data_IF_767972866253
#
_entry.id   IF_767972866253
#
_cell.length_a   1.000
_cell.length_b   1.000
_cell.length_c   1.000
_cell.angle_alpha   90.00
_cell.angle_beta   90.00
_cell.angle_gamma   90.00
#
_symmetry.space_group_name_H-M   'P 1'
#
loop_
_entity.id
_entity.type
_entity.pdbx_description
1 polymer ?
#
# COMPACT_ATOMS: atom_id res chain seq x y z
N UNK A 1 -5.15 5.33 9.12
CA UNK A 1 -5.61 6.07 8.21
C UNK A 1 -7.13 6.19 7.80
N UNK A 2 -6.99 5.13 6.47
CA UNK A 2 -7.67 4.73 5.64
C UNK A 2 -9.11 4.33 5.99
N UNK A 3 -9.16 3.59 6.82
CA UNK A 3 -10.10 3.33 8.00
C UNK A 3 -10.93 4.23 8.24
N UNK A 4 -10.36 5.13 8.79
CA UNK A 4 -10.39 6.81 9.46
C UNK A 4 -11.40 6.99 7.74
N UNK A 5 -10.67 7.26 7.01
CA UNK A 5 -11.38 7.71 5.45
C UNK A 5 -13.03 6.80 5.35
N UNK A 6 -12.89 5.58 5.54
CA UNK A 6 -14.03 5.03 5.41
C UNK A 6 -15.29 5.04 6.19
N UNK A 7 -14.55 5.21 7.53
CA UNK A 7 -15.79 5.61 8.50
C UNK A 7 -16.52 7.30 8.39
N UNK A 8 -15.72 7.72 7.96
CA UNK A 8 -16.18 9.50 7.96
C UNK A 8 -16.81 10.28 6.82
N UNK A 9 -16.84 9.01 5.66
CA UNK A 9 -18.16 9.91 4.43
C UNK A 9 -18.85 9.20 5.02
N UNK A 10 -19.70 10.06 5.78
CA UNK A 10 -20.79 10.53 6.41
C UNK A 10 -21.26 12.12 6.94
N UNK A 11 -22.30 12.47 6.03
CA UNK A 11 -22.75 13.74 5.96
C UNK A 11 -22.43 14.41 7.34
N UNK A 12 -21.58 15.36 7.40
CA UNK A 12 -21.30 16.41 8.62
C UNK A 12 -20.15 16.26 9.30
N UNK A 13 -19.55 15.08 8.53
CA UNK A 13 -17.61 15.07 9.22
C UNK A 13 -16.73 15.20 8.09
N UNK A 14 -17.07 15.58 7.30
CA UNK A 14 -16.38 16.89 6.33
C UNK A 14 -14.60 17.36 6.63
N UNK A 15 -14.98 17.79 7.82
CA UNK A 15 -13.71 18.29 8.61
C UNK A 15 -12.91 17.32 9.23
N UNK A 16 -13.28 16.06 9.05
CA UNK A 16 -12.21 14.78 9.24
C UNK A 16 -11.23 14.30 8.53
N UNK A 17 -12.12 14.56 7.45
CA UNK A 17 -11.21 14.17 5.63
C UNK A 17 -9.60 14.50 6.12
N UNK A 18 -9.89 16.28 6.44
CA UNK A 18 -8.44 16.64 5.72
C UNK A 18 -7.33 15.98 6.36
N UNK A 19 -7.76 15.98 7.58
CA UNK A 19 -6.56 15.26 8.81
C UNK A 19 -6.38 13.61 8.65
N UNK A 20 -7.57 12.89 8.34
CA UNK A 20 -7.30 11.64 6.86
C UNK A 20 -6.32 11.69 6.46
N UNK A 21 -6.80 12.42 5.34
CA UNK A 21 -5.69 12.63 4.02
C UNK A 21 -4.49 12.96 4.39
N UNK A 22 -4.10 14.01 5.10
CA UNK A 22 -2.81 14.47 5.85
C UNK A 22 -2.44 12.90 6.41
N UNK A 23 -3.03 12.40 7.11
CA UNK A 23 -2.38 11.07 7.66
C UNK A 23 -1.77 10.15 6.33
N UNK A 24 -2.75 9.94 5.67
CA UNK A 24 -2.17 9.39 4.53
C UNK A 24 -1.51 8.96 3.85
N UNK A 25 -1.16 10.53 3.13
CA UNK A 25 -0.25 11.21 2.46
C UNK A 25 1.45 11.02 3.54
N UNK A 26 1.00 11.16 4.77
CA UNK A 26 2.98 10.71 5.27
C UNK A 26 3.29 9.71 5.51
N UNK A 27 2.16 8.34 5.92
CA UNK A 27 2.56 7.36 5.55
C UNK A 27 2.46 6.74 4.41
N UNK A 28 2.34 6.81 3.46
CA UNK A 28 2.31 6.66 1.94
C UNK A 28 3.60 7.34 1.69
N UNK A 29 4.27 7.97 2.00
CA UNK A 29 5.54 8.53 2.00
C UNK A 29 7.14 8.02 2.43
N UNK A 30 6.10 6.60 3.52
CA UNK A 30 7.16 5.40 3.84
C UNK A 30 7.31 4.68 2.83
N UNK A 31 6.78 4.49 1.55
CA UNK A 31 7.38 3.71 -0.06
C UNK A 31 8.94 3.53 -0.48
N UNK A 32 9.89 4.93 0.16
CA UNK A 32 11.02 5.29 -0.53
C UNK A 32 11.76 4.36 0.81
N UNK A 33 11.32 3.97 1.87
CA UNK A 33 12.16 3.13 2.60
C UNK A 33 12.07 1.92 1.90
N UNK A 34 11.00 0.87 1.22
CA UNK A 34 11.26 0.24 0.59
C UNK A 34 12.57 -0.08 -0.83
N UNK A 35 13.04 1.04 -1.27
CA UNK A 35 14.13 0.91 -2.31
C UNK A 35 15.21 1.10 -1.74
N UNK A 36 15.16 1.44 -0.64
CA UNK A 36 16.11 1.71 0.33
C UNK A 36 16.78 0.21 0.94
N UNK A 37 15.78 -0.38 1.73
CA UNK A 37 16.05 -1.67 1.66
C UNK A 37 16.25 -2.70 1.19
N UNK A 38 16.03 -2.49 -0.31
CA UNK A 38 15.63 -3.24 -1.74
C UNK A 38 17.89 -3.10 -2.23
N UNK A 39 18.05 -1.76 -1.72
CA UNK A 39 19.74 -1.91 -2.22
C UNK A 39 20.62 -2.39 -1.05
N UNK A 40 19.88 -2.41 -0.30
CA UNK A 40 20.93 -2.96 1.72
C UNK A 40 20.89 -4.34 1.05
N UNK A 41 19.72 -5.61 0.47
CA UNK A 41 19.72 -6.92 0.64
C UNK A 41 19.97 -7.45 -0.93
N UNK A 42 20.60 -6.35 -1.82
CA UNK A 42 20.79 -6.76 -3.04
C UNK A 42 22.28 -6.73 -3.46
N UNK A 43 22.91 -7.41 -4.12
CA UNK A 43 24.26 -7.19 -4.64
C UNK A 43 24.12 -5.82 -5.70
N UNK A 44 25.02 -5.27 -5.85
CA UNK A 44 24.97 -4.45 -6.72
C UNK A 44 24.81 -4.34 -8.54
N UNK A 45 25.24 -5.81 -8.89
CA UNK A 45 25.40 -6.21 -9.75
C UNK A 45 23.61 -6.83 -9.76
N UNK A 46 23.05 -7.01 -9.31
CA UNK A 46 21.34 -7.12 -10.33
C UNK A 46 20.60 -6.67 -9.12
N UNK A 47 21.03 -5.12 -7.94
CA UNK A 47 20.47 -4.13 -7.44
C UNK A 47 18.86 -3.20 -8.63
N UNK A 48 19.45 -3.12 -9.65
CA UNK A 48 18.73 -2.97 -10.09
C UNK A 48 17.66 -3.63 -11.02
N UNK A 49 18.02 -5.09 -11.43
CA UNK A 49 17.31 -6.08 -12.00
C UNK A 49 16.34 -5.99 -10.29
N UNK A 50 16.17 -6.05 -9.07
CA UNK A 50 15.61 -6.35 -7.93
C UNK A 50 14.21 -4.87 -7.97
N UNK A 51 15.01 -3.85 -8.20
CA UNK A 51 14.09 -2.40 -8.13
C UNK A 51 13.09 -2.56 -9.58
N UNK A 52 13.61 -2.94 -10.48
CA UNK A 52 12.80 -3.07 -11.70
C UNK A 52 11.82 -4.23 -11.72
N UNK A 53 12.04 -4.97 -10.76
CA UNK A 53 11.40 -6.31 -10.15
C UNK A 53 9.75 -5.72 -9.93
N UNK A 54 10.12 -5.20 -8.23
CA UNK A 54 9.70 -4.65 -7.73
C UNK A 54 8.91 -3.44 -8.04
N UNK A 55 9.23 -2.45 -8.92
CA UNK A 55 8.42 -1.47 -9.73
C UNK A 55 7.40 -2.37 -10.23
N UNK A 56 7.83 -3.28 -11.23
CA UNK A 56 6.62 -3.63 -11.92
C UNK A 56 5.52 -4.34 -11.01
N UNK A 57 6.07 -5.04 -9.89
CA UNK A 57 5.00 -6.01 -9.46
C UNK A 57 3.82 -4.76 -8.48
N UNK A 58 4.62 -3.80 -8.16
CA UNK A 58 3.80 -2.31 -7.93
C UNK A 58 2.56 -1.93 -8.58
N UNK A 59 3.21 -1.52 -10.10
CA UNK A 59 2.12 -0.99 -11.06
C UNK A 59 1.23 -1.90 -11.22
N UNK A 60 1.23 -3.23 -11.62
CA UNK A 60 0.40 -4.26 -11.93
C UNK A 60 -0.53 -4.44 -10.30
N UNK A 61 0.03 -4.38 -8.93
CA UNK A 61 -0.87 -4.52 -7.90
C UNK A 61 -2.04 -2.99 -7.80
N UNK A 62 -0.91 -2.01 -8.33
CA UNK A 62 -2.06 -0.45 -8.41
C UNK A 62 -3.23 -0.65 -9.41
N UNK A 63 -2.28 -1.09 -10.85
CA UNK A 63 -3.46 -1.44 -11.68
C UNK A 63 -4.71 -2.25 -11.81
N UNK A 64 -4.53 -3.55 -10.90
CA UNK A 64 -5.65 -4.59 -10.16
C UNK A 64 -6.24 -3.81 -9.19
N UNK A 65 -5.79 -3.17 -8.44
CA UNK A 65 -6.64 -2.58 -7.24
C UNK A 65 -7.72 -1.33 -8.07
N UNK A 66 -7.37 -0.88 -8.72
CA UNK A 66 -8.28 0.58 -9.24
C UNK A 66 -9.13 0.26 -10.25
N UNK A 67 -8.91 -1.16 -10.91
CA UNK A 67 -9.77 -1.75 -11.52
C UNK A 67 -11.12 -2.22 -10.32
N UNK A 68 -10.37 -3.12 -9.50
CA UNK A 68 -11.54 -3.55 -8.33
C UNK A 68 -12.37 -2.63 -7.84
N UNK A 69 -11.53 -1.19 -7.59
CA UNK A 69 -12.10 -0.36 -6.93
C UNK A 69 -13.14 0.23 -7.48
N UNK A 70 -13.31 0.34 -9.07
CA UNK A 70 -13.69 0.86 -9.91
C UNK A 70 -14.98 0.47 -10.28
N UNK A 71 -14.97 -1.22 -10.49
CA UNK A 71 -16.17 -2.30 -10.19
C UNK A 71 -16.34 -2.11 -9.02
N UNK A 72 -16.15 -1.92 -7.91
CA UNK A 72 -17.08 -2.26 -6.85
C UNK A 72 -18.09 -0.72 -6.40
N UNK A 73 -17.21 0.54 -7.28
CA UNK A 73 -18.38 1.75 -6.82
C UNK A 73 -19.26 1.53 -8.26
N UNK A 74 -19.29 0.95 -9.48
CA UNK A 74 -20.08 0.98 -10.68
C UNK A 74 -21.30 0.00 -9.98
N UNK A 75 -21.28 -0.99 -8.87
CA UNK A 75 -22.10 -1.83 -8.65
C UNK A 75 -23.00 -1.04 -8.15
N UNK A 76 -22.73 0.32 -8.04
CA UNK A 76 -24.00 1.06 -6.73
C UNK A 76 -24.65 1.85 -8.05
N UNK A 77 -25.83 2.51 -8.24
CA UNK A 77 -26.70 2.89 -9.14
C UNK A 77 -26.20 4.59 -8.88
N UNK A 78 -25.97 4.79 -9.89
CA UNK A 78 -25.32 6.39 -10.03
C UNK A 78 -26.64 7.04 -9.90
N UNK A 79 -26.62 8.06 -9.27
CA UNK A 79 -28.56 9.05 -9.18
C UNK A 79 -27.73 10.50 -9.63
N UNK A 80 -28.43 10.65 -10.96
CA UNK A 80 -28.03 12.70 -11.40
C UNK A 80 -26.05 12.52 -12.07
N UNK A 81 -25.66 11.24 -12.23
CA UNK A 81 -24.19 10.94 -12.41
C UNK A 81 -23.25 11.42 -11.47
N UNK A 82 -23.87 10.89 -10.10
CA UNK A 82 -22.71 10.75 -8.89
C UNK A 82 -23.16 9.67 -8.29
N UNK A 83 -22.15 8.61 -8.05
CA UNK A 83 -22.46 7.94 -7.26
C UNK A 83 -22.78 7.98 -5.44
N UNK A 84 -23.61 7.10 -5.03
CA UNK A 84 -23.42 7.10 -3.62
C UNK A 84 -22.16 7.13 -2.57
N UNK A 85 -22.03 7.77 -1.29
CA UNK A 85 -20.70 7.90 -0.41
C UNK A 85 -20.50 6.49 -0.55
N UNK A 86 -21.68 5.46 0.11
CA UNK A 86 -21.53 3.83 0.34
C UNK A 86 -20.66 3.51 -0.89
N UNK A 87 -20.81 3.29 -1.99
CA UNK A 87 -19.87 3.07 -2.99
C UNK A 87 -18.59 3.26 -2.67
N UNK A 88 -18.28 4.52 -2.25
CA UNK A 88 -16.80 4.67 -2.19
C UNK A 88 -16.45 4.21 -0.54
N UNK A 89 -17.10 3.94 0.44
CA UNK A 89 -16.60 3.30 1.18
C UNK A 89 -16.54 1.80 0.97
N UNK A 90 -17.23 1.14 0.47
CA UNK A 90 -17.15 -0.22 0.14
C UNK A 90 -15.54 -0.19 -0.77
N UNK A 91 -15.35 0.45 -1.26
CA UNK A 91 -14.08 0.77 -2.10
C UNK A 91 -12.58 0.61 -0.96
N UNK A 92 -12.78 2.15 -0.39
CA UNK A 92 -11.80 1.74 1.03
C UNK A 92 -11.54 0.61 1.97
N UNK A 93 -12.81 0.00 2.41
CA UNK A 93 -12.61 -1.49 2.88
C UNK A 93 -11.93 -2.24 2.34
N UNK A 94 -12.43 -2.45 0.62
CA UNK A 94 -11.30 -3.26 -0.40
C UNK A 94 -9.91 -3.37 0.06
N UNK A 95 -9.72 -1.73 0.11
CA UNK A 95 -8.17 -0.98 0.46
C UNK A 95 -7.53 -1.32 1.96
N UNK A 96 -8.47 -1.70 2.97
CA UNK A 96 -8.15 -1.50 3.60
C UNK A 96 -8.17 -3.60 4.00
N UNK A 97 -8.52 -3.92 3.64
CA UNK A 97 -8.57 -5.19 3.56
C UNK A 97 -7.51 -6.08 2.31
N UNK A 98 -7.23 -5.79 1.45
CA UNK A 98 -6.04 -5.86 1.44
C UNK A 98 -4.74 -5.25 1.84
N UNK A 99 -4.44 -4.25 2.53
CA UNK A 99 -3.35 -3.65 3.28
C UNK A 99 -3.35 -4.58 4.70
N UNK A 100 -4.33 -4.69 5.14
CA UNK A 100 -4.71 -6.22 6.30
C UNK A 100 -4.22 -7.30 6.10
N UNK A 101 -4.09 -8.21 4.74
CA UNK A 101 -3.52 -9.43 4.31
C UNK A 101 -2.15 -9.35 4.40
N UNK A 102 -1.81 -8.42 3.28
CA UNK A 102 -0.89 -7.85 3.29
C UNK A 102 0.37 -7.74 4.28
N UNK A 103 -0.47 -7.08 5.86
CA UNK A 103 0.79 -7.11 6.90
C UNK A 103 0.56 -8.55 7.64
N UNK A 104 -0.85 -9.03 7.29
CA UNK A 104 -0.52 -10.76 7.58
C UNK A 104 0.78 -11.41 7.35
N UNK A 105 1.38 -11.41 5.57
CA UNK A 105 2.03 -12.15 4.73
C UNK A 105 3.02 -11.74 5.05
N UNK A 106 3.41 -10.27 5.65
CA UNK A 106 4.37 -9.82 5.86
C UNK A 106 5.52 -9.96 6.92
N UNK A 107 3.97 -10.29 8.75
CA UNK A 107 4.57 -10.84 9.53
C UNK A 107 5.02 -12.28 9.31
N UNK A 108 4.62 -12.75 9.29
CA UNK A 108 5.19 -14.31 8.62
C UNK A 108 6.14 -14.21 7.50
N UNK A 109 7.05 -13.43 7.41
CA UNK A 109 8.11 -13.30 6.72
C UNK A 109 9.51 -13.13 7.56
N UNK A 110 10.41 -14.26 7.45
CA UNK A 110 11.71 -14.25 8.48
C UNK A 110 12.96 -13.41 7.76
N UNK A 111 13.30 -12.23 9.15
CA UNK A 111 14.23 -11.39 8.73
C UNK A 111 15.43 -12.55 8.13
N UNK A 112 16.23 -12.48 6.89
CA UNK A 112 17.14 -13.16 6.79
C UNK A 112 18.08 -12.20 7.48
N UNK A 113 18.60 -11.98 8.51
CA UNK A 113 19.85 -11.11 8.69
C UNK A 113 21.19 -11.23 7.83
N UNK A 114 21.34 -10.50 7.44
CA UNK A 114 22.94 -10.49 6.43
C UNK A 114 23.81 -11.11 7.16
N UNK A 115 24.25 -11.92 6.60
CA UNK A 115 25.54 -13.11 7.35
C UNK A 115 26.69 -11.69 7.41
N UNK A 116 26.99 -12.03 8.93
CA UNK A 116 28.15 -10.88 9.04
C UNK A 116 29.25 -11.30 7.90
N UNK A 117 29.76 -10.16 7.47
CA UNK A 117 31.37 -10.92 6.52
C UNK A 117 32.43 -11.54 7.71
N UNK A 118 32.82 -12.84 7.15
CA UNK A 118 33.20 -13.76 8.32
C UNK A 118 34.67 -13.13 8.34
N UNK A 119 35.09 -13.27 9.85
CA UNK A 119 36.60 -12.52 10.37
C UNK A 119 37.23 -13.93 10.19
N UNK A 120 37.96 -13.74 8.79
CA UNK A 120 38.41 -15.01 8.14
C UNK A 120 39.83 -13.84 7.34
N UNK A 121 40.15 -13.57 8.42
CA UNK A 121 42.11 -12.55 8.30
C UNK A 121 42.17 -12.69 10.35
N UNK A 122 42.60 -14.21 10.64
CA UNK A 122 43.47 -14.08 12.16
C UNK A 122 43.88 -15.88 11.96
N UNK A 123 45.19 -15.52 10.86
CA UNK A 123 46.20 -16.76 11.18
C UNK A 123 47.35 -16.63 10.00
#
# INVERSE_FOLDING_TARGET
PLLLIATTLRPGRETLLYPAYFATGLFASGGILIVAHLKELFPRQIVGTALALGNFFSVIGIAILQYLMGWLIERHPAVGGVYPAEAYRDAFFLLVAGMAAALIVYSRTREILPLKPGSSDET
#
